data_IF_475710505613
#
_entry.id   IF_475710505613
#
_cell.length_a   1.000
_cell.length_b   1.000
_cell.length_c   1.000
_cell.angle_alpha   90.00
_cell.angle_beta   90.00
_cell.angle_gamma   90.00
#
_symmetry.space_group_name_H-M   'P 1'
#
loop_
_entity.id
_entity.type
_entity.pdbx_description
1 polymer ?
#
# COMPACT_ATOMS: atom_id res chain seq x y z
N UNK A 1 -8.78 42.74 -8.53
CA UNK A 1 -9.51 43.86 -7.56
C UNK A 1 -11.52 44.19 -7.85
N UNK A 2 -12.04 43.71 -6.39
CA UNK A 2 -13.66 44.49 -6.64
C UNK A 2 -13.03 46.25 -6.31
N UNK A 3 -14.23 46.69 -6.52
CA UNK A 3 -14.31 48.06 -5.91
C UNK A 3 -13.94 48.76 -4.52
N UNK A 4 -14.50 47.43 -3.86
CA UNK A 4 -13.62 47.34 -2.50
C UNK A 4 -12.51 47.01 -1.50
N UNK A 5 -11.17 46.40 -3.07
CA UNK A 5 -9.74 46.45 -2.84
C UNK A 5 -9.54 45.24 -2.27
N UNK A 6 -10.71 44.02 -2.36
CA UNK A 6 -10.16 42.73 -1.65
C UNK A 6 -9.91 42.10 -3.00
N UNK A 7 -9.25 41.10 -2.48
CA UNK A 7 -8.74 40.29 -3.40
C UNK A 7 -9.62 38.96 -3.44
N UNK A 8 -10.48 38.91 -5.23
CA UNK A 8 -11.29 37.77 -4.76
C UNK A 8 -10.84 36.39 -5.05
N UNK A 9 -10.85 35.40 -4.40
CA UNK A 9 -10.11 34.42 -4.86
C UNK A 9 -10.49 33.77 -5.93
N UNK A 10 -9.20 32.93 -6.49
CA UNK A 10 -9.59 32.02 -7.73
C UNK A 10 -10.50 30.36 -7.01
N UNK A 11 -11.38 30.21 -7.82
CA UNK A 11 -12.20 28.94 -7.01
C UNK A 11 -12.06 27.46 -8.29
N UNK A 12 -11.13 26.90 -8.00
CA UNK A 12 -11.04 25.75 -9.00
C UNK A 12 -11.96 24.83 -8.25
N UNK A 13 -12.23 23.49 -9.33
CA UNK A 13 -12.73 22.26 -9.37
C UNK A 13 -11.70 21.57 -10.45
N UNK A 14 -11.66 20.47 -9.28
CA UNK A 14 -10.42 19.39 -10.26
C UNK A 14 -11.99 17.96 -10.05
N UNK A 15 -11.39 17.35 -11.56
CA UNK A 15 -12.33 16.14 -11.63
C UNK A 15 -11.16 14.50 -11.32
N UNK A 16 -11.08 14.01 -10.51
CA UNK A 16 -10.32 12.52 -10.50
C UNK A 16 -11.23 11.45 -11.20
N UNK A 17 -10.98 10.62 -11.68
CA UNK A 17 -11.23 9.41 -11.86
C UNK A 17 -10.83 7.91 -10.83
N UNK A 18 -10.90 7.43 -10.27
CA UNK A 18 -10.57 6.49 -9.22
C UNK A 18 -10.66 4.94 -9.75
N UNK A 19 -9.31 4.01 -9.61
CA UNK A 19 -9.68 2.64 -9.91
C UNK A 19 -8.84 2.04 -8.49
N UNK A 20 -9.39 1.14 -8.06
CA UNK A 20 -10.94 0.26 -8.15
C UNK A 20 -11.94 1.26 -8.52
N UNK A 21 -12.97 1.39 -9.12
CA UNK A 21 -14.14 1.18 -8.76
C UNK A 21 -14.81 1.30 -7.35
N UNK A 22 -15.56 1.88 -6.58
CA UNK A 22 -15.93 1.21 -5.66
C UNK A 22 -17.73 0.54 -6.18
N UNK A 23 -18.27 -0.21 -4.87
CA UNK A 23 -20.01 -0.91 -5.44
C UNK A 23 -20.78 -0.05 -5.18
N UNK A 24 -20.34 0.98 -4.66
CA UNK A 24 -21.50 1.79 -4.07
C UNK A 24 -20.97 3.98 -3.86
N UNK A 25 -21.33 4.43 -3.75
CA UNK A 25 -21.31 6.25 -3.97
C UNK A 25 -20.81 6.11 -2.41
N UNK A 26 -19.61 7.23 -1.55
CA UNK A 26 -20.08 7.24 -0.35
C UNK A 26 -19.03 8.60 -0.29
N UNK A 27 -19.22 9.19 1.08
CA UNK A 27 -18.91 10.78 1.22
C UNK A 27 -18.00 10.54 2.39
N UNK A 28 -16.87 10.75 2.48
CA UNK A 28 -15.60 10.23 3.65
C UNK A 28 -14.82 11.37 3.81
N UNK A 29 -14.45 11.99 4.68
CA UNK A 29 -13.37 13.12 4.87
C UNK A 29 -14.03 14.45 4.38
N UNK A 30 -14.99 14.65 3.48
CA UNK A 30 -15.49 15.68 2.82
C UNK A 30 -15.47 15.31 1.54
N UNK A 31 -14.99 14.17 0.96
CA UNK A 31 -14.67 13.52 -0.42
C UNK A 31 -16.10 13.08 -0.65
N UNK A 32 -16.79 13.37 -1.50
CA UNK A 32 -17.96 12.56 -1.98
C UNK A 32 -17.09 11.30 -3.30
N UNK A 33 -17.49 10.00 -2.84
CA UNK A 33 -17.15 9.24 -4.05
C UNK A 33 -18.29 9.14 -4.71
N UNK A 34 -18.27 9.08 -5.92
CA UNK A 34 -19.43 8.83 -6.83
C UNK A 34 -19.34 7.70 -7.57
N UNK A 35 -20.25 6.79 -7.67
CA UNK A 35 -20.29 5.38 -8.65
C UNK A 35 -20.82 5.94 -9.91
N UNK A 36 -20.42 5.77 -11.16
CA UNK A 36 -21.12 6.07 -12.07
C UNK A 36 -20.66 4.65 -13.17
N UNK A 37 -21.39 4.30 -13.08
CA UNK A 37 -21.20 2.87 -13.99
C UNK A 37 -19.90 1.52 -13.46
N UNK A 38 -19.49 1.38 -14.18
CA UNK A 38 -17.79 0.77 -13.75
C UNK A 38 -17.26 2.01 -13.10
N UNK A 39 -17.12 3.13 -13.32
CA UNK A 39 -15.90 4.29 -12.79
C UNK A 39 -16.42 4.89 -11.68
N UNK A 40 -15.40 4.98 -10.63
CA UNK A 40 -15.19 5.98 -9.10
C UNK A 40 -15.09 7.35 -9.48
N UNK A 41 -15.44 8.54 -9.56
CA UNK A 41 -14.98 10.01 -9.37
C UNK A 41 -15.24 11.02 -8.17
N UNK A 42 -14.19 11.54 -7.83
CA UNK A 42 -14.72 12.37 -7.30
C UNK A 42 -14.42 13.76 -7.39
N UNK A 43 -15.12 14.84 -7.38
CA UNK A 43 -14.66 16.33 -7.40
C UNK A 43 -14.52 17.37 -6.23
N UNK A 44 -13.44 17.63 -6.07
CA UNK A 44 -12.80 18.61 -5.33
C UNK A 44 -12.78 20.10 -5.83
N UNK A 45 -13.28 20.64 -4.83
CA UNK A 45 -13.30 22.66 -5.19
C UNK A 45 -12.35 22.93 -4.20
N UNK A 46 -11.36 23.89 -4.86
CA UNK A 46 -10.69 24.61 -3.70
C UNK A 46 -9.90 25.79 -4.60
N UNK A 47 -9.55 27.04 -3.39
CA UNK A 47 -9.40 28.48 -3.86
C UNK A 47 -7.71 28.61 -4.06
N UNK A 48 -7.57 29.70 -5.09
CA UNK A 48 -6.25 30.27 -4.92
C UNK A 48 -6.05 31.70 -4.50
N UNK A 49 -5.32 32.29 -3.82
CA UNK A 49 -5.31 33.40 -3.67
C UNK A 49 -4.93 34.78 -5.05
N UNK A 50 -4.16 33.62 -6.10
CA UNK A 50 -4.40 34.24 -7.48
C UNK A 50 -4.14 33.28 -8.35
N UNK A 51 -4.03 33.91 -9.80
CA UNK A 51 -4.38 32.87 -10.73
C UNK A 51 -3.24 32.39 -11.19
N UNK A 52 -1.79 33.47 -11.12
CA UNK A 52 -0.42 32.98 -10.53
C UNK A 52 0.29 32.63 -10.01
N UNK A 53 -0.15 32.05 -8.69
CA UNK A 53 0.15 31.34 -7.41
C UNK A 53 1.06 30.71 -7.86
N UNK A 54 2.24 30.48 -6.95
CA UNK A 54 3.16 28.77 -6.66
C UNK A 54 3.11 28.83 -5.54
N UNK A 55 3.41 27.98 -5.14
CA UNK A 55 3.66 27.22 -4.10
C UNK A 55 4.78 26.99 -3.52
N UNK A 56 5.62 26.85 -2.34
CA UNK A 56 6.70 26.22 -1.83
C UNK A 56 7.37 24.76 -2.01
N UNK A 57 6.26 24.02 -2.46
CA UNK A 57 6.42 22.86 -2.85
C UNK A 57 5.53 22.57 -4.05
N UNK A 58 5.80 22.98 -4.93
CA UNK A 58 5.50 22.73 -6.25
C UNK A 58 7.09 22.27 -6.80
N UNK A 59 6.70 20.72 -7.58
CA UNK A 59 7.54 19.79 -7.90
C UNK A 59 8.02 20.40 -9.31
N UNK A 60 7.66 21.00 -10.33
CA UNK A 60 7.94 21.74 -11.27
C UNK A 60 8.07 23.51 -11.80
N UNK A 61 9.41 23.66 -12.40
CA UNK A 61 9.64 25.13 -12.65
C UNK A 61 8.18 26.23 -13.03
N UNK A 62 7.13 24.99 -13.49
CA UNK A 62 5.26 25.23 -14.78
C UNK A 62 4.88 25.10 -13.61
N UNK A 63 4.43 24.18 -12.68
CA UNK A 63 3.58 24.21 -11.60
C UNK A 63 3.10 25.09 -10.87
N UNK A 64 1.89 25.64 -11.06
CA UNK A 64 1.07 26.38 -10.15
C UNK A 64 0.42 25.79 -9.24
N UNK A 65 -0.35 27.02 -8.35
CA UNK A 65 -0.78 26.60 -6.91
C UNK A 65 -2.08 26.12 -7.08
N UNK A 66 -2.59 26.00 -8.40
CA UNK A 66 -3.69 24.97 -8.80
C UNK A 66 -3.75 23.70 -8.63
N UNK A 67 -2.38 23.29 -9.46
CA UNK A 67 -1.93 21.99 -9.89
C UNK A 67 -1.52 21.66 -8.77
N UNK A 68 -0.34 22.01 -7.78
CA UNK A 68 -0.20 21.56 -6.86
C UNK A 68 -0.99 21.73 -5.50
N UNK A 69 -2.10 21.91 -5.61
CA UNK A 69 -3.48 21.88 -4.66
C UNK A 69 -4.15 20.58 -5.66
N UNK A 70 -4.24 20.25 -6.66
CA UNK A 70 -4.71 19.24 -7.00
C UNK A 70 -3.95 18.19 -6.79
N UNK A 71 -2.57 18.14 -7.28
CA UNK A 71 -1.94 16.96 -6.44
C UNK A 71 -1.77 16.45 -4.86
N UNK A 72 -1.62 17.59 -4.07
CA UNK A 72 -2.37 17.48 -2.55
C UNK A 72 -3.52 16.58 -2.66
N UNK A 73 -4.71 17.09 -3.10
CA UNK A 73 -5.83 15.97 -3.44
C UNK A 73 -5.58 14.87 -3.84
N UNK A 74 -5.03 14.81 -4.37
CA UNK A 74 -4.96 13.54 -5.45
C UNK A 74 -3.95 12.58 -4.24
N UNK A 75 -3.07 13.05 -3.63
CA UNK A 75 -2.32 12.22 -2.80
C UNK A 75 -3.35 11.79 -1.40
N UNK A 76 -4.62 12.86 -0.97
CA UNK A 76 -5.52 12.31 0.27
C UNK A 76 -5.90 11.35 -0.65
N UNK A 77 -6.96 11.38 -1.68
CA UNK A 77 -7.83 10.26 -1.95
C UNK A 77 -6.89 8.72 -2.03
N UNK A 78 -5.27 9.43 -2.44
CA UNK A 78 -4.43 7.83 -2.69
C UNK A 78 -4.89 7.53 -1.35
N UNK A 79 -4.49 8.19 -0.52
CA UNK A 79 -4.46 7.49 1.22
C UNK A 79 -5.57 7.04 2.17
N UNK A 80 -6.52 7.57 1.68
CA UNK A 80 -7.59 6.63 1.70
C UNK A 80 -7.92 5.51 1.10
N UNK A 81 -7.02 5.46 -0.17
CA UNK A 81 -7.28 4.19 -0.30
C UNK A 81 -6.68 3.14 0.02
N UNK A 82 -5.23 3.52 0.70
CA UNK A 82 -4.13 2.60 1.49
C UNK A 82 -4.91 2.39 2.56
N UNK A 83 -5.70 2.99 3.02
CA UNK A 83 -6.27 2.32 4.03
C UNK A 83 -7.10 1.16 3.86
N UNK A 84 -7.58 1.25 3.33
CA UNK A 84 -9.16 0.48 2.94
C UNK A 84 -7.97 -0.96 2.47
N UNK A 85 -6.84 -1.07 1.71
CA UNK A 85 -6.27 -1.95 1.68
C UNK A 85 -5.68 -2.43 2.70
N UNK A 86 -4.91 -1.84 3.77
CA UNK A 86 -4.90 -2.33 5.05
C UNK A 86 -5.93 -2.92 5.68
N UNK A 87 -7.03 -2.25 5.91
CA UNK A 87 -8.22 -3.06 6.58
C UNK A 87 -8.79 -4.10 5.76
N UNK A 88 -8.53 -4.09 4.37
CA UNK A 88 -9.36 -5.55 3.85
C UNK A 88 -8.54 -6.91 3.79
N UNK A 89 -7.06 -6.73 3.83
CA UNK A 89 -5.88 -6.74 3.59
C UNK A 89 -5.07 -7.76 2.21
N UNK A 90 -6.09 -6.49 1.79
CA UNK A 90 -5.64 -6.66 -0.01
C UNK A 90 -4.97 -5.62 -0.86
N UNK A 91 -3.86 -6.33 -0.84
CA UNK A 91 -2.91 -5.69 -1.62
C UNK A 91 -2.84 -5.54 -3.24
N UNK A 92 -3.94 -4.73 -4.21
CA UNK A 92 -3.55 -4.91 -5.58
C UNK A 92 -2.69 -2.76 -5.56
N UNK A 93 -2.92 -2.19 -7.16
CA UNK A 93 -2.30 -1.25 -7.30
C UNK A 93 -3.68 -0.12 -6.83
N UNK A 94 -3.87 1.28 -6.99
CA UNK A 94 -4.79 2.13 -7.08
C UNK A 94 -4.39 2.97 -8.06
N UNK A 95 -5.95 3.78 -8.88
CA UNK A 95 -5.63 4.65 -9.79
C UNK A 95 -5.98 6.07 -9.01
N UNK A 96 -5.59 7.35 -9.26
CA UNK A 96 -6.19 8.59 -8.58
C UNK A 96 -5.64 9.43 -9.96
N UNK A 97 -6.77 9.67 -11.28
CA UNK A 97 -6.01 10.01 -12.34
C UNK A 97 -7.15 11.58 -12.25
N UNK A 98 -6.67 12.85 -13.02
CA UNK A 98 -7.39 13.61 -13.15
C UNK A 98 -7.82 13.71 -14.55
N UNK A 99 -8.83 13.63 -14.48
CA UNK A 99 -9.81 13.49 -15.78
C UNK A 99 -10.82 14.79 -16.58
N UNK A 100 -10.47 15.83 -15.47
CA UNK A 100 -10.56 17.56 -16.31
C UNK A 100 -9.89 17.67 -15.36
N UNK A 101 -8.61 18.68 -15.33
CA UNK A 101 -7.58 19.56 -15.06
C UNK A 101 -7.90 20.77 -14.06
N UNK A 102 -8.09 21.53 -13.41
CA UNK A 102 -8.02 22.50 -12.59
C UNK A 102 -8.73 23.29 -13.18
N UNK A 103 -10.32 23.73 -13.50
CA UNK A 103 -11.43 24.68 -14.03
C UNK A 103 -11.93 25.55 -12.92
N UNK A 104 -10.93 26.74 -13.27
CA UNK A 104 -11.81 28.10 -12.97
C UNK A 104 -13.25 28.09 -13.01
N UNK A 105 -13.87 27.86 -12.06
CA UNK A 105 -15.27 28.16 -11.69
C UNK A 105 -15.94 29.65 -11.63
N UNK A 106 -15.28 30.33 -10.70
CA UNK A 106 -15.63 32.06 -10.80
C UNK A 106 -15.02 33.13 -11.92
N UNK A 107 -14.81 32.00 -13.52
CA UNK A 107 -13.73 33.27 -14.44
C UNK A 107 -14.63 34.54 -14.64
N UNK A 108 -16.02 34.56 -14.78
CA UNK A 108 -17.06 35.59 -15.16
C UNK A 108 -16.64 36.64 -14.11
N UNK A 109 -16.19 36.75 -13.32
CA UNK A 109 -16.44 37.39 -12.05
C UNK A 109 -14.26 37.70 -11.48
N UNK A 110 -13.58 37.49 -12.39
CA UNK A 110 -12.23 37.72 -12.36
C UNK A 110 -12.14 38.48 -13.93
N UNK A 111 -11.14 39.18 -13.91
CA UNK A 111 -10.15 40.26 -14.61
C UNK A 111 -9.94 39.18 -16.01
N UNK A 112 -9.96 39.80 -17.06
CA UNK A 112 -9.58 38.39 -18.02
C UNK A 112 -7.89 38.38 -17.78
N UNK A 113 -7.93 37.05 -17.91
CA UNK A 113 -7.13 36.35 -17.45
C UNK A 113 -6.05 36.06 -18.79
N UNK A 114 -4.80 35.87 -18.86
CA UNK A 114 -3.93 35.72 -20.62
C UNK A 114 -3.30 34.33 -20.30
N UNK A 115 -3.19 33.65 -19.36
CA UNK A 115 -2.73 32.17 -19.55
C UNK A 115 -3.61 31.39 -19.76
N UNK A 116 -3.15 30.35 -20.27
CA UNK A 116 -3.73 29.14 -20.80
C UNK A 116 -3.96 28.14 -19.35
N UNK A 117 -4.83 27.89 -18.77
CA UNK A 117 -5.05 27.07 -17.67
C UNK A 117 -4.45 25.58 -18.03
N UNK A 118 -3.34 25.31 -17.39
CA UNK A 118 -3.00 24.01 -17.46
C UNK A 118 -3.16 22.71 -17.72
N UNK A 119 -3.10 22.06 -19.10
CA UNK A 119 -3.21 20.75 -19.08
C UNK A 119 -2.55 19.88 -18.38
N UNK A 120 -3.69 18.34 -18.13
CA UNK A 120 -3.40 17.09 -16.81
C UNK A 120 -2.25 17.38 -16.29
N UNK A 121 -2.11 16.83 -14.68
CA UNK A 121 -1.33 15.92 -14.08
C UNK A 121 -1.47 15.30 -14.29
N UNK A 122 -0.42 14.03 -15.21
CA UNK A 122 -0.57 12.78 -15.33
C UNK A 122 -0.38 12.33 -14.08
N UNK A 123 -1.66 12.13 -12.92
CA UNK A 123 -1.16 10.92 -11.49
C UNK A 123 -1.39 9.87 -12.63
N UNK A 124 -0.70 8.43 -12.19
CA UNK A 124 -1.24 7.36 -12.91
C UNK A 124 -0.15 6.30 -12.15
N UNK A 125 -1.40 5.23 -11.74
CA UNK A 125 -0.57 3.90 -10.44
C UNK A 125 -1.44 2.94 -11.51
N UNK A 126 -1.98 1.77 -10.94
CA UNK A 126 -2.98 0.56 -11.48
C UNK A 126 -3.98 0.57 -10.52
N UNK A 127 -4.63 -0.64 -10.47
CA UNK A 127 -6.17 -0.80 -10.51
C UNK A 127 -6.20 -2.44 -8.85
N UNK A 128 -7.33 -1.99 -8.22
CA UNK A 128 -8.11 -3.22 -7.08
C UNK A 128 -8.98 -3.32 -8.11
N UNK A 129 -9.98 -4.58 -7.48
CA UNK A 129 -11.24 -5.26 -7.49
C UNK A 129 -11.11 -5.84 -6.08
N UNK A 130 -12.02 -4.96 -5.62
CA UNK A 130 -12.58 -5.71 -4.26
C UNK A 130 -13.77 -5.17 -3.33
N UNK A 131 -14.58 -5.64 -2.51
CA UNK A 131 -16.26 -5.69 -2.15
C UNK A 131 -15.79 -4.51 -0.47
N UNK A 132 -16.54 -4.11 -0.10
CA UNK A 132 -16.70 -3.32 1.46
C UNK A 132 -15.93 -1.47 1.90
N UNK A 133 -16.48 -0.86 2.43
CA UNK A 133 -16.69 0.40 2.62
C UNK A 133 -15.06 1.25 2.75
N UNK A 134 -15.16 1.98 2.44
CA UNK A 134 -14.11 3.23 2.42
C UNK A 134 -14.37 3.65 4.29
N UNK A 135 -15.68 4.23 3.72
CA UNK A 135 -15.61 4.64 5.42
C UNK A 135 -15.37 3.59 6.50
N UNK A 136 -15.59 2.31 6.28
CA UNK A 136 -15.38 1.83 7.75
C UNK A 136 -13.70 1.21 7.73
N UNK A 137 -13.47 1.57 6.54
CA UNK A 137 -12.10 1.27 6.74
C UNK A 137 -10.98 2.47 7.02
N UNK A 138 -11.24 3.87 7.08
CA UNK A 138 -11.36 4.78 7.30
C UNK A 138 -11.63 5.33 8.95
N UNK A 139 -12.60 4.90 9.34
CA UNK A 139 -12.73 4.58 10.64
C UNK A 139 -12.31 3.50 11.86
N UNK A 140 -11.74 2.29 10.80
CA UNK A 140 -10.22 1.73 11.18
C UNK A 140 -9.38 2.18 11.48
N UNK A 141 -8.75 3.08 10.57
CA UNK A 141 -7.94 3.77 10.24
C UNK A 141 -7.79 4.78 11.55
N UNK A 142 -8.68 5.34 11.51
CA UNK A 142 -8.50 7.09 12.52
C UNK A 142 -8.68 7.03 13.75
N UNK A 143 -9.43 5.38 14.46
CA UNK A 143 -9.47 4.70 15.47
C UNK A 143 -8.45 3.47 16.09
N UNK A 144 -7.64 3.47 15.11
CA UNK A 144 -6.53 2.16 15.25
C UNK A 144 -5.70 2.65 16.09
N UNK A 145 -4.62 3.33 15.89
CA UNK A 145 -3.11 4.01 16.28
C UNK A 145 -3.20 4.63 17.61
N UNK A 146 -2.92 3.89 18.37
CA UNK A 146 -2.72 3.57 20.40
C UNK A 146 -1.73 3.68 20.43
N UNK A 147 -1.35 3.95 22.13
CA UNK A 147 -0.28 3.55 22.84
C UNK A 147 1.17 3.49 22.11
N UNK A 148 1.45 2.15 21.12
CA UNK A 148 2.85 2.23 20.96
C UNK A 148 2.68 2.52 19.18
N UNK A 149 1.86 2.49 18.67
CA UNK A 149 1.62 2.92 17.02
C UNK A 149 0.83 4.55 16.96
N UNK A 150 0.44 4.82 18.17
CA UNK A 150 0.16 6.08 18.33
C UNK A 150 1.16 7.58 17.48
N UNK A 151 0.90 8.21 16.43
CA UNK A 151 1.60 9.06 15.92
C UNK A 151 2.64 8.20 14.30
N UNK A 152 2.35 7.02 14.07
CA UNK A 152 3.20 6.10 12.80
C UNK A 152 2.23 5.99 12.04
N UNK A 153 0.96 6.59 11.68
CA UNK A 153 0.38 6.49 10.29
C UNK A 153 1.14 6.80 8.99
N UNK A 154 1.75 7.50 8.97
CA UNK A 154 2.89 7.42 8.41
C UNK A 154 3.83 6.50 7.74
N UNK A 155 4.46 6.12 8.41
CA UNK A 155 5.26 4.78 8.47
C UNK A 155 4.16 3.64 8.15
N UNK A 156 2.89 3.32 8.48
CA UNK A 156 2.10 2.38 8.11
C UNK A 156 1.65 2.47 6.73
N UNK A 157 1.57 3.86 6.15
CA UNK A 157 1.24 4.37 4.96
C UNK A 157 2.55 4.11 3.94
N UNK A 158 3.57 4.51 4.26
CA UNK A 158 4.80 4.04 3.31
C UNK A 158 4.69 2.15 3.64
N UNK A 159 4.81 1.61 4.15
CA UNK A 159 5.01 0.25 4.44
C UNK A 159 3.83 -0.15 3.48
N UNK A 160 2.48 0.14 3.04
CA UNK A 160 1.41 -0.03 2.66
C UNK A 160 1.66 0.39 0.79
N UNK A 161 2.42 1.76 0.82
CA UNK A 161 2.73 1.91 -0.51
C UNK A 161 3.15 0.86 -1.06
N UNK A 162 4.39 0.06 -0.21
CA UNK A 162 5.56 -0.55 -1.11
C UNK A 162 5.25 -1.91 -0.86
N UNK A 163 4.00 -2.26 -0.73
CA UNK A 163 3.19 -3.55 -0.99
C UNK A 163 2.07 -3.61 -2.44
N UNK A 164 1.84 -2.30 -2.04
CA UNK A 164 0.85 -2.02 -3.11
C UNK A 164 1.91 -1.64 -4.90
N UNK A 165 2.98 -1.20 -4.30
CA UNK A 165 3.80 -1.05 -5.59
C UNK A 165 4.71 -2.33 -6.38
N UNK A 166 4.39 -3.21 -5.22
CA UNK A 166 4.49 -4.66 -5.48
C UNK A 166 3.84 -5.35 -6.68
N UNK A 167 2.68 -4.73 -6.81
CA UNK A 167 1.58 -5.23 -7.93
C UNK A 167 1.59 -4.36 -8.92
N UNK A 168 2.22 -3.41 -8.98
CA UNK A 168 2.87 -2.50 -10.13
C UNK A 168 3.56 -3.46 -11.40
N UNK A 169 4.28 -3.60 -10.53
CA UNK A 169 5.67 -4.13 -11.29
C UNK A 169 4.91 -5.78 -12.12
N UNK A 170 5.35 -5.91 -13.45
CA UNK A 170 5.52 -6.65 -14.14
C UNK A 170 6.77 -8.05 -14.12
N UNK A 171 7.82 -7.75 -14.09
CA UNK A 171 9.03 -8.51 -13.47
C UNK A 171 8.52 -9.38 -12.18
N UNK A 172 8.32 -10.61 -12.41
CA UNK A 172 8.13 -11.73 -10.56
C UNK A 172 8.84 -11.60 -9.61
N UNK A 173 10.61 -11.24 -9.98
CA UNK A 173 11.74 -11.36 -8.90
C UNK A 173 11.42 -10.09 -8.75
N UNK A 174 10.93 -8.65 -9.52
CA UNK A 174 10.99 -7.56 -8.47
C UNK A 174 10.01 -7.12 -7.71
N UNK A 175 8.98 -7.75 -8.36
CA UNK A 175 7.55 -7.61 -7.59
C UNK A 175 7.90 -8.36 -6.32
N UNK A 176 8.47 -9.49 -6.40
CA UNK A 176 8.70 -10.46 -4.97
C UNK A 176 10.33 -9.44 -4.05
N UNK A 177 10.84 -8.38 -4.42
CA UNK A 177 11.74 -7.82 -3.74
C UNK A 177 11.26 -6.57 -3.24
N UNK A 178 10.19 -5.90 -4.38
CA UNK A 178 9.37 -4.52 -4.00
C UNK A 178 8.07 -4.76 -2.62
N UNK A 179 7.74 -6.47 -2.71
CA UNK A 179 6.70 -6.80 -1.61
C UNK A 179 7.61 -7.20 -0.51
N UNK A 180 9.22 -7.57 -0.48
CA UNK A 180 10.26 -8.11 0.32
C UNK A 180 10.71 -6.85 1.49
N UNK A 181 10.69 -5.50 0.03
CA UNK A 181 10.62 -4.22 0.90
C UNK A 181 9.90 -3.68 1.69
N UNK A 182 9.19 -3.88 1.51
CA UNK A 182 7.22 -3.60 2.17
C UNK A 182 7.38 -4.47 4.22
N UNK A 183 8.01 -5.66 3.62
CA UNK A 183 7.55 -6.29 4.47
C UNK A 183 8.87 -5.82 5.66
N UNK A 184 10.03 -5.71 5.42
CA UNK A 184 11.39 -5.55 5.99
C UNK A 184 11.04 -4.11 6.55
N UNK A 185 10.11 -3.18 5.81
CA UNK A 185 9.95 -1.96 7.02
C UNK A 185 8.82 -2.16 7.67
N UNK A 186 8.03 -3.08 7.53
CA UNK A 186 6.52 -3.78 8.97
C UNK A 186 7.94 -4.24 9.86
N UNK A 187 8.63 -5.47 9.53
CA UNK A 187 9.19 -5.95 10.68
C UNK A 187 10.61 -5.03 11.28
N UNK A 188 11.23 -4.12 10.50
CA UNK A 188 11.66 -2.90 11.21
C UNK A 188 11.24 -2.25 12.46
N UNK A 189 9.67 -1.25 11.72
CA UNK A 189 9.10 -0.73 12.66
C UNK A 189 8.61 -1.63 14.10
N UNK A 190 8.26 -2.65 13.81
CA UNK A 190 7.95 -3.30 14.78
C UNK A 190 8.87 -4.53 15.77
N UNK A 191 9.99 -3.77 15.24
CA UNK A 191 11.04 -4.42 16.00
C UNK A 191 11.33 -2.94 17.14
N UNK A 192 11.61 -1.60 16.45
CA UNK A 192 11.66 -0.33 16.91
C UNK A 192 10.62 0.17 17.85
N UNK A 193 9.37 -0.57 17.69
CA UNK A 193 7.96 -0.14 18.78
C UNK A 193 8.09 -1.22 19.81
N UNK A 194 8.08 -2.36 19.28
CA UNK A 194 7.85 -3.42 20.53
C UNK A 194 8.65 -4.20 21.35
N UNK A 195 10.22 -5.08 20.30
CA UNK A 195 11.36 -5.47 21.24
C UNK A 195 12.36 -4.93 21.65
N UNK A 196 12.64 -3.80 20.40
CA UNK A 196 14.18 -2.86 20.93
C UNK A 196 15.26 -3.73 20.93
N UNK A 197 15.56 -4.46 20.23
CA UNK A 197 16.53 -5.79 20.61
C UNK A 197 16.35 -7.06 19.76
N UNK A 198 16.11 -7.18 18.64
CA UNK A 198 16.39 -8.39 18.27
C UNK A 198 17.71 -7.81 17.00
N UNK A 199 18.47 -8.60 17.24
CA UNK A 199 20.08 -8.53 16.79
C UNK A 199 19.95 -9.13 15.27
N UNK A 200 19.42 -9.68 14.65
CA UNK A 200 18.87 -10.24 13.48
C UNK A 200 17.59 -10.21 12.78
N UNK A 201 17.37 -10.22 11.36
CA UNK A 201 16.27 -10.46 10.66
C UNK A 201 15.47 -11.59 10.88
N UNK A 202 15.92 -12.48 10.93
CA UNK A 202 15.39 -13.79 10.91
C UNK A 202 14.43 -13.87 12.93
N UNK A 203 15.00 -13.77 13.78
CA UNK A 203 14.85 -13.01 15.00
C UNK A 203 13.29 -11.98 14.72
N UNK A 204 13.64 -10.93 14.08
CA UNK A 204 12.32 -10.04 14.23
C UNK A 204 11.16 -10.10 12.93
N UNK A 205 11.72 -11.28 12.22
CA UNK A 205 10.75 -12.17 11.47
C UNK A 205 10.12 -12.87 12.32
N UNK A 206 10.68 -13.44 12.77
CA UNK A 206 9.94 -14.98 14.40
C UNK A 206 8.94 -14.08 15.15
N UNK A 207 9.52 -12.70 15.70
CA UNK A 207 8.57 -12.40 16.67
C UNK A 207 7.24 -11.47 15.93
N UNK A 208 7.42 -10.95 14.46
CA UNK A 208 6.37 -10.29 14.46
C UNK A 208 5.26 -11.42 13.67
N UNK A 209 5.49 -12.69 12.99
CA UNK A 209 4.86 -13.73 12.79
C UNK A 209 4.20 -14.16 14.14
N UNK A 210 5.18 -14.69 15.40
CA UNK A 210 4.20 -15.12 16.83
C UNK A 210 3.02 -14.04 17.03
N UNK A 211 3.55 -12.78 16.77
CA UNK A 211 2.60 -11.61 17.29
C UNK A 211 1.08 -10.93 16.73
N UNK A 212 1.60 -11.02 15.36
CA UNK A 212 0.64 -10.40 14.62
C UNK A 212 -0.25 -11.37 13.74
N UNK A 213 0.45 -12.56 14.10
CA UNK A 213 -0.70 -13.77 12.88
C UNK A 213 -1.42 -14.55 13.75
N UNK A 214 -1.53 -14.75 15.04
CA UNK A 214 -1.72 -15.51 15.98
C UNK A 214 -3.13 -16.02 14.99
N UNK A 215 -4.30 -15.17 14.99
CA UNK A 215 -5.43 -15.16 15.16
C UNK A 215 -6.19 -15.60 13.73
N UNK A 216 -5.06 -15.75 12.99
CA UNK A 216 -5.29 -16.01 11.37
C UNK A 216 -4.63 -16.74 10.89
N UNK A 217 -3.70 -17.70 11.07
CA UNK A 217 -2.43 -18.65 11.28
C UNK A 217 -3.21 -19.70 10.84
N UNK A 218 -4.30 -20.54 11.27
CA UNK A 218 -5.41 -21.16 10.57
C UNK A 218 -5.57 -21.10 9.14
N UNK A 219 -6.21 -20.10 9.35
CA UNK A 219 -6.65 -19.09 7.44
C UNK A 219 -5.44 -19.66 6.75
N UNK A 220 -4.99 -18.70 7.28
CA UNK A 220 -3.25 -18.60 5.57
C UNK A 220 -2.70 -19.86 5.63
N UNK A 221 -2.66 -20.84 6.33
CA UNK A 221 -2.27 -22.17 6.31
C UNK A 221 -3.00 -22.96 5.37
N UNK A 222 -4.60 -22.70 5.40
CA UNK A 222 -5.55 -23.50 5.08
C UNK A 222 -5.83 -22.66 3.38
N UNK A 223 -5.58 -21.56 3.36
CA UNK A 223 -6.20 -20.81 2.14
C UNK A 223 -4.64 -20.54 0.75
N UNK A 224 -3.03 -20.78 1.72
CA UNK A 224 -2.51 -20.59 0.92
C UNK A 224 -1.64 -22.11 0.68
N UNK A 225 -2.67 -23.38 0.92
CA UNK A 225 -2.16 -24.56 1.30
C UNK A 225 -1.01 -24.75 -0.38
N UNK A 226 -1.56 -24.58 -1.18
CA UNK A 226 -0.53 -24.63 -2.87
C UNK A 226 0.70 -23.65 -2.58
N UNK A 227 0.86 -22.73 -2.17
CA UNK A 227 2.12 -21.77 -2.13
C UNK A 227 3.04 -22.73 -0.99
N UNK A 228 2.60 -23.06 0.20
CA UNK A 228 3.16 -24.18 0.98
C UNK A 228 3.74 -25.14 0.55
N UNK A 229 2.83 -25.97 -0.40
CA UNK A 229 3.18 -26.80 -1.35
C UNK A 229 4.34 -26.88 -2.02
N UNK A 230 4.77 -25.67 -2.81
CA UNK A 230 5.31 -25.42 -3.37
C UNK A 230 6.82 -24.99 -2.60
N UNK A 231 6.72 -24.36 -1.92
CA UNK A 231 7.82 -23.93 -0.52
C UNK A 231 8.58 -25.38 -0.21
N UNK A 232 7.83 -26.29 0.56
CA UNK A 232 8.05 -27.31 0.87
C UNK A 232 8.94 -28.06 -0.19
N UNK A 233 8.67 -28.21 -1.24
CA UNK A 233 9.63 -28.94 -2.44
C UNK A 233 10.23 -28.24 -2.96
N UNK A 234 10.62 -27.02 -2.71
CA UNK A 234 11.52 -26.38 -3.46
C UNK A 234 13.22 -26.58 -2.74
N UNK A 235 13.43 -27.27 -1.89
CA UNK A 235 14.79 -27.63 -1.51
C UNK A 235 15.40 -26.36 -1.01
N UNK A 236 14.62 -25.47 -0.31
CA UNK A 236 15.50 -24.18 0.36
C UNK A 236 16.26 -24.53 1.66
N UNK A 237 17.55 -23.92 1.44
CA UNK A 237 18.29 -24.36 2.33
C UNK A 237 18.88 -23.28 3.53
N UNK A 238 19.07 -23.34 4.64
CA UNK A 238 20.13 -22.06 5.21
C UNK A 238 21.11 -21.90 4.49
N UNK A 239 21.85 -20.72 4.80
CA UNK A 239 22.90 -19.70 4.39
C UNK A 239 24.34 -21.12 4.30
N UNK A 240 24.25 -21.57 5.48
CA UNK A 240 25.56 -22.36 5.36
C UNK A 240 25.08 -24.21 5.13
N UNK A 241 23.94 -24.16 4.38
CA UNK A 241 23.83 -25.97 3.78
C UNK A 241 22.88 -26.21 4.60
N UNK A 242 23.27 -26.32 6.41
CA UNK A 242 23.23 -26.76 7.33
C UNK A 242 21.98 -27.60 7.50
N UNK A 243 20.75 -26.89 7.14
CA UNK A 243 19.42 -26.94 7.55
C UNK A 243 18.56 -26.81 6.01
N UNK A 244 17.50 -27.75 5.91
CA UNK A 244 16.74 -27.89 4.58
C UNK A 244 15.24 -27.24 5.35
N UNK A 245 15.32 -26.44 4.98
CA UNK A 245 13.58 -25.11 5.69
C UNK A 245 12.63 -25.57 4.79
N UNK A 246 12.79 -26.37 3.97
CA UNK A 246 11.99 -27.01 3.17
C UNK A 246 11.19 -28.32 3.77
N UNK A 247 12.02 -29.05 3.89
CA UNK A 247 11.70 -30.57 4.94
C UNK A 247 11.22 -30.28 6.32
N UNK A 248 11.88 -28.54 6.47
CA UNK A 248 11.32 -28.07 7.74
C UNK A 248 9.86 -27.84 7.84
N UNK A 249 9.47 -27.10 7.05
CA UNK A 249 7.79 -26.80 6.92
C UNK A 249 7.11 -28.31 6.44
N UNK A 250 7.74 -29.21 5.66
CA UNK A 250 6.87 -30.16 5.46
C UNK A 250 6.71 -30.84 6.59
N UNK A 251 7.63 -31.24 7.51
CA UNK A 251 7.79 -31.83 8.53
C UNK A 251 6.35 -31.26 9.50
N UNK A 252 6.54 -30.13 9.91
CA UNK A 252 5.46 -29.56 10.85
C UNK A 252 4.04 -29.45 10.31
N UNK A 253 3.66 -29.25 8.68
CA UNK A 253 2.93 -29.39 7.73
C UNK A 253 2.02 -30.54 8.16
N UNK A 254 2.91 -31.62 8.19
CA UNK A 254 2.48 -33.42 8.21
C UNK A 254 2.50 -33.50 9.68
N UNK A 255 2.44 -33.07 10.58
CA UNK A 255 2.11 -33.21 12.25
C UNK A 255 1.46 -32.93 12.61
N UNK A 256 0.67 -34.28 13.08
CA UNK A 256 -1.12 -34.46 14.14
C UNK A 256 -1.23 -32.96 14.77
N UNK A 257 0.00 -32.84 15.16
CA UNK A 257 -0.44 -31.85 16.78
C UNK A 257 0.04 -30.39 15.44
N UNK A 258 -1.03 -30.05 14.69
CA UNK A 258 -0.65 -28.07 14.02
C UNK A 258 -0.19 -27.40 14.64
N UNK A 259 1.05 -26.60 14.31
CA UNK A 259 1.20 -25.48 14.97
C UNK A 259 1.07 -24.64 14.04
N UNK A 260 -0.06 -24.10 13.31
CA UNK A 260 -0.49 -23.09 12.32
C UNK A 260 0.83 -21.88 12.12
N UNK A 261 1.15 -20.86 13.79
CA UNK A 261 1.95 -20.17 14.01
C UNK A 261 3.49 -21.04 13.59
N UNK A 262 3.90 -21.98 14.10
CA UNK A 262 5.25 -22.77 13.47
C UNK A 262 4.87 -23.23 12.38
N UNK A 263 4.44 -23.26 11.37
CA UNK A 263 4.39 -23.26 9.97
C UNK A 263 4.53 -22.46 8.87
N UNK A 264 3.68 -21.21 9.47
CA UNK A 264 4.06 -19.80 8.78
C UNK A 264 5.68 -19.07 9.32
N UNK A 265 6.45 -19.58 10.58
CA UNK A 265 7.45 -19.68 11.00
C UNK A 265 8.71 -20.37 10.20
N UNK A 266 8.20 -21.29 9.51
CA UNK A 266 8.96 -22.05 8.77
C UNK A 266 9.10 -21.30 7.23
N UNK A 267 7.59 -21.52 6.70
CA UNK A 267 7.69 -20.52 5.53
C UNK A 267 7.89 -19.49 5.23
N UNK A 268 7.91 -18.20 6.25
CA UNK A 268 8.76 -17.08 6.37
C UNK A 268 10.19 -17.44 6.26
N UNK A 269 10.83 -18.21 6.80
CA UNK A 269 12.25 -18.95 6.36
C UNK A 269 12.80 -19.58 5.03
N UNK A 270 11.74 -20.08 4.90
CA UNK A 270 11.53 -20.45 2.87
C UNK A 270 12.14 -18.92 2.33
N UNK A 271 10.53 -17.95 2.25
CA UNK A 271 10.85 -16.99 2.16
C UNK A 271 12.14 -16.21 1.97
N UNK A 272 12.58 -16.05 3.40
CA UNK A 272 13.50 -15.59 3.52
C UNK A 272 14.92 -15.95 2.76
N UNK A 273 15.17 -17.38 2.95
CA UNK A 273 16.15 -17.86 1.57
C UNK A 273 16.02 -17.46 0.25
N UNK A 274 15.22 -17.44 -0.32
CA UNK A 274 14.47 -16.82 -1.86
C UNK A 274 14.95 -15.31 -1.77
N UNK A 275 14.82 -14.81 -0.82
CA UNK A 275 15.49 -13.31 -0.66
C UNK A 275 16.49 -13.34 -0.65
N UNK A 276 17.50 -14.39 -0.10
CA UNK A 276 19.17 -14.74 -0.55
C UNK A 276 19.55 -14.66 -1.93
N UNK A 277 18.70 -15.75 -2.76
CA UNK A 277 19.22 -16.60 -4.04
C UNK A 277 18.77 -15.40 -4.87
N UNK A 278 17.33 -13.99 -4.79
CA UNK A 278 17.20 -13.07 -5.52
C UNK A 278 18.33 -11.65 -5.24
N UNK A 279 18.51 -11.70 -4.00
CA UNK A 279 19.16 -10.33 -3.69
C UNK A 279 20.90 -10.69 -3.88
N UNK A 280 21.49 -11.54 -3.80
CA UNK A 280 22.72 -11.95 -3.82
C UNK A 280 23.85 -12.92 -4.38
N UNK A 281 23.16 -13.17 -5.72
CA UNK A 281 23.05 -14.13 -6.37
C UNK A 281 24.07 -15.50 -6.27
N UNK A 282 22.88 -16.27 -5.24
CA UNK A 282 23.37 -17.87 -5.24
C UNK A 282 22.94 -18.14 -6.20
N UNK A 283 23.15 -19.93 -6.25
CA UNK A 283 22.93 -20.59 -7.13
C UNK A 283 21.53 -20.36 -7.30
N UNK A 284 20.89 -20.41 -8.82
CA UNK A 284 19.25 -20.11 -8.80
C UNK A 284 18.77 -21.28 -9.42
N UNK A 285 18.10 -22.31 -8.59
CA UNK A 285 16.52 -22.96 -8.67
C UNK A 285 16.58 -22.97 -10.58
N UNK A 286 16.11 -23.63 -11.41
CA UNK A 286 15.54 -23.74 -12.73
C UNK A 286 14.00 -23.41 -12.87
N UNK A 287 13.53 -23.37 -11.38
CA UNK A 287 11.95 -22.79 -11.77
C UNK A 287 11.92 -21.67 -10.42
N UNK A 288 13.06 -20.75 -10.26
CA UNK A 288 12.74 -19.63 -9.55
C UNK A 288 11.69 -18.71 -9.50
N UNK A 289 11.22 -18.89 -10.65
CA UNK A 289 10.16 -17.24 -11.13
C UNK A 289 8.71 -18.25 -10.57
N UNK A 290 8.30 -19.29 -10.44
CA UNK A 290 7.13 -19.91 -10.25
C UNK A 290 7.70 -20.12 -8.07
N UNK A 291 8.62 -20.39 -7.64
CA UNK A 291 9.05 -20.64 -6.36
C UNK A 291 8.67 -18.89 -5.89
N UNK A 292 9.14 -18.06 -6.71
CA UNK A 292 9.51 -16.49 -5.97
C UNK A 292 7.78 -15.83 -6.26
N UNK A 293 7.12 -16.08 -7.63
CA UNK A 293 5.71 -15.61 -7.54
C UNK A 293 4.56 -16.25 -6.00
N UNK A 294 4.93 -17.48 -5.64
CA UNK A 294 4.45 -18.11 -4.94
C UNK A 294 4.25 -17.63 -3.30
N UNK A 295 6.02 -17.11 -3.58
CA UNK A 295 6.62 -16.58 -1.72
C UNK A 295 5.91 -15.50 -1.92
N UNK A 296 6.01 -14.66 -2.99
CA UNK A 296 5.25 -13.31 -3.00
C UNK A 296 3.76 -13.22 -2.88
N UNK A 297 3.11 -13.94 -3.56
CA UNK A 297 1.60 -14.01 -2.87
C UNK A 297 1.53 -14.80 -1.43
N UNK A 298 1.84 -15.48 -0.59
CA UNK A 298 2.14 -15.40 0.53
C UNK A 298 2.49 -14.75 1.64
N UNK A 299 3.67 -13.50 0.98
CA UNK A 299 4.42 -12.97 1.60
C UNK A 299 3.27 -11.83 1.77
N UNK A 300 2.28 -11.35 0.61
CA UNK A 300 2.01 -9.84 0.46
C UNK A 300 0.57 -10.53 1.70
N UNK A 301 0.07 -11.95 1.68
CA UNK A 301 -1.07 -11.79 2.70
C UNK A 301 -0.77 -11.81 3.62
N UNK A 302 0.51 -12.53 4.66
CA UNK A 302 1.07 -12.47 5.64
C UNK A 302 1.57 -11.07 6.23
N UNK A 303 2.11 -10.48 5.51
CA UNK A 303 2.67 -9.03 5.77
C UNK A 303 1.16 -7.88 5.41
N UNK A 304 0.02 -8.24 5.27
CA UNK A 304 -1.30 -7.16 4.57
C UNK A 304 -1.72 -7.76 6.54
N UNK A 305 -1.96 -9.04 6.89
CA UNK A 305 -2.03 -10.05 7.89
C UNK A 305 -1.61 -8.99 9.17
N UNK A 306 -0.33 -8.92 8.84
CA UNK A 306 0.55 -8.17 10.19
C UNK A 306 0.22 -6.60 10.45
N UNK A 307 0.25 -6.16 8.93
CA UNK A 307 0.46 -4.86 9.12
C UNK A 307 -1.23 -3.95 9.53
N UNK A 308 -2.57 -4.97 9.73
CA UNK A 308 -3.41 -5.04 9.77
C UNK A 308 -4.13 -4.86 11.53
N UNK A 309 -3.14 -6.03 11.93
CA UNK A 309 -3.24 -6.30 13.26
C UNK A 309 -2.38 -5.13 13.74
N UNK A 310 -1.08 -5.06 13.54
CA UNK A 310 -0.53 -4.37 14.41
C UNK A 310 -0.95 -2.48 14.74
N UNK A 311 -1.58 -2.07 13.73
CA UNK A 311 -2.53 -0.87 13.72
C UNK A 311 -3.03 -0.78 14.79
N UNK A 312 -3.30 -1.90 15.66
CA UNK A 312 -4.31 -2.05 17.03
C UNK A 312 -3.26 -2.16 18.23
N UNK A 313 -1.81 -1.89 17.98
CA UNK A 313 -0.65 -2.83 19.20
C UNK A 313 -0.49 -1.81 19.95
#
# INVERSE_FOLDING_TARGET
MDMDGKTIPHNWEVKFSISPTLKKSEIIDGYLFEVCGQETFVRVTYSTSAFDEKLSDSEGEYEYAEQTKARREASRIRNLMLERMVYQRVFQPIRVVITCGPTLLNRNELPKERRFVGNDIVIKYSILDVNDSIEESHNFWKSGFKNKTNGREDDFLRIAEWLQRSGEESDEINCFIIAWIGFNGLYGLFDEICCKNANNDATKIDNVIKELVKEKASQIVNVYSRELDKLQSSGIKSQNEKMNWSEELKRERQNPNRDYIEIIRKAMRCIYGIRKQVFHEAEQPKNLVDIVRSSKDLLIFIAATCLKNFIYY
#
